data_IF_495972174917
#
_entry.id   IF_495972174917
#
_cell.length_a   1.000
_cell.length_b   1.000
_cell.length_c   1.000
_cell.angle_alpha   90.00
_cell.angle_beta   90.00
_cell.angle_gamma   90.00
#
_symmetry.space_group_name_H-M   'P 1'
#
loop_
_entity.id
_entity.type
_entity.pdbx_description
1 polymer ?
#
# COMPACT_ATOMS: atom_id res chain seq x y z
N UNK A 1 34.18 -29.88 -5.64
CA UNK A 1 32.86 -29.67 -6.21
C UNK A 1 32.29 -30.61 -6.99
N UNK A 2 30.82 -31.32 -6.60
CA UNK A 2 30.49 -32.32 -7.24
C UNK A 2 30.17 -32.11 -8.85
N UNK A 3 30.37 -33.41 -9.50
CA UNK A 3 29.54 -33.46 -11.35
C UNK A 3 28.42 -32.73 -11.16
N UNK A 4 27.54 -32.89 -10.25
CA UNK A 4 25.98 -32.54 -10.10
C UNK A 4 26.33 -30.58 -10.12
N UNK A 5 27.05 -30.47 -9.24
CA UNK A 5 26.83 -28.61 -8.99
C UNK A 5 27.68 -28.01 -10.08
N UNK A 6 28.68 -28.43 -10.90
CA UNK A 6 29.08 -28.22 -11.83
C UNK A 6 27.70 -28.23 -13.13
N UNK A 7 27.14 -29.15 -13.46
CA UNK A 7 26.07 -28.43 -14.43
C UNK A 7 25.03 -27.69 -13.83
N UNK A 8 25.12 -27.39 -12.49
CA UNK A 8 24.06 -26.24 -12.47
C UNK A 8 24.74 -25.11 -12.35
N UNK A 9 25.89 -24.71 -12.65
CA UNK A 9 26.61 -23.57 -12.29
C UNK A 9 26.75 -23.30 -14.09
N UNK A 10 26.55 -24.29 -15.05
CA UNK A 10 26.91 -24.35 -16.60
C UNK A 10 25.48 -23.95 -16.91
N UNK A 11 24.39 -24.52 -16.59
CA UNK A 11 22.67 -24.04 -16.78
C UNK A 11 22.62 -22.77 -16.39
N UNK A 12 23.19 -21.94 -15.36
CA UNK A 12 22.42 -21.13 -14.81
C UNK A 12 23.30 -19.91 -15.49
N UNK A 13 25.17 -20.56 -15.92
CA UNK A 13 25.27 -19.50 -17.07
C UNK A 13 24.36 -19.64 -18.33
N UNK A 14 24.19 -20.20 -19.18
CA UNK A 14 23.21 -20.82 -20.03
C UNK A 14 22.20 -19.57 -19.99
N UNK A 15 21.19 -19.91 -18.67
CA UNK A 15 19.83 -18.86 -17.81
C UNK A 15 20.74 -17.23 -18.19
N UNK A 16 21.62 -16.88 -17.29
CA UNK A 16 22.33 -15.62 -17.49
C UNK A 16 22.53 -15.05 -19.02
N UNK A 17 23.25 -15.74 -19.45
CA UNK A 17 23.04 -15.60 -21.37
C UNK A 17 21.56 -14.65 -21.93
N UNK A 18 20.65 -15.57 -21.46
CA UNK A 18 19.50 -15.31 -22.42
C UNK A 18 19.38 -14.01 -21.67
N UNK A 19 19.24 -13.47 -20.13
CA UNK A 19 18.92 -12.69 -19.77
C UNK A 19 19.48 -11.62 -19.82
N UNK A 20 20.82 -11.31 -20.48
CA UNK A 20 21.97 -10.42 -21.06
C UNK A 20 21.09 -10.00 -22.19
N UNK A 21 21.00 -10.82 -22.34
CA UNK A 21 20.04 -10.62 -24.08
C UNK A 21 19.04 -9.57 -23.88
N UNK A 22 18.09 -10.16 -22.82
CA UNK A 22 16.70 -9.69 -22.54
C UNK A 22 16.85 -8.21 -22.11
N UNK A 23 17.96 -7.95 -21.08
CA UNK A 23 18.15 -6.68 -20.65
C UNK A 23 18.61 -5.78 -21.78
N UNK A 24 19.68 -5.94 -22.51
CA UNK A 24 19.84 -5.50 -23.70
C UNK A 24 18.62 -4.68 -24.63
N UNK A 25 17.45 -5.37 -24.28
CA UNK A 25 16.61 -5.31 -25.26
C UNK A 25 15.49 -4.00 -24.38
N UNK A 26 15.94 -3.95 -23.66
CA UNK A 26 14.99 -2.82 -22.42
C UNK A 26 15.99 -1.77 -22.12
N UNK A 27 17.04 -1.51 -22.61
CA UNK A 27 17.77 -0.83 -22.05
C UNK A 27 17.83 0.82 -22.37
N UNK A 28 17.12 0.58 -24.20
CA UNK A 28 16.59 1.94 -24.25
C UNK A 28 15.75 2.53 -23.53
N UNK A 29 15.54 4.08 -23.90
CA UNK A 29 14.29 4.90 -22.90
C UNK A 29 13.38 4.00 -23.47
N UNK A 30 12.39 4.65 -22.49
CA UNK A 30 10.46 4.12 -22.60
C UNK A 30 9.94 4.77 -23.86
N UNK A 31 10.53 5.55 -24.46
CA UNK A 31 9.40 6.41 -25.63
C UNK A 31 10.42 5.26 -26.88
N UNK A 32 11.47 4.82 -26.91
CA UNK A 32 12.43 4.04 -28.15
C UNK A 32 11.42 2.81 -27.57
N UNK A 33 11.16 2.35 -26.28
CA UNK A 33 10.56 0.93 -26.39
C UNK A 33 9.42 1.02 -26.89
N UNK A 34 8.43 2.26 -26.58
CA UNK A 34 6.77 1.69 -27.30
C UNK A 34 7.00 2.46 -28.68
N UNK A 35 8.24 2.74 -29.49
CA UNK A 35 8.52 3.20 -30.57
C UNK A 35 8.74 1.35 -31.86
N UNK A 36 9.23 0.68 -30.71
CA UNK A 36 9.38 -0.46 -31.32
C UNK A 36 8.88 -1.56 -30.82
N UNK A 37 8.50 -1.56 -29.92
CA UNK A 37 7.82 -2.74 -29.10
C UNK A 37 6.00 -2.44 -29.16
N UNK A 38 5.15 -3.19 -28.98
CA UNK A 38 3.94 -2.89 -28.07
C UNK A 38 4.09 -3.03 -27.15
N UNK A 39 2.73 -2.67 -26.00
CA UNK A 39 2.83 -3.13 -24.84
C UNK A 39 2.64 -4.48 -24.20
N UNK A 40 2.03 -5.76 -25.58
CA UNK A 40 1.65 -6.93 -25.32
C UNK A 40 3.19 -7.79 -25.78
N UNK A 41 3.96 -7.04 -26.41
CA UNK A 41 5.45 -7.87 -26.42
C UNK A 41 6.38 -7.06 -25.20
N UNK A 42 6.17 -5.71 -25.01
CA UNK A 42 7.02 -5.60 -23.60
C UNK A 42 6.43 -6.19 -22.36
N UNK A 43 5.20 -6.59 -22.02
CA UNK A 43 4.47 -7.50 -20.86
C UNK A 43 5.16 -8.79 -21.22
N UNK A 44 5.40 -9.23 -22.12
CA UNK A 44 5.91 -11.00 -22.80
C UNK A 44 7.65 -10.39 -22.59
N UNK A 45 8.09 -9.67 -22.87
CA UNK A 45 9.41 -9.43 -22.33
C UNK A 45 9.54 -9.26 -21.00
N UNK A 46 8.99 -8.67 -20.47
CA UNK A 46 8.99 -8.76 -18.86
C UNK A 46 8.54 -9.81 -18.03
N UNK A 47 7.77 -10.51 -18.83
CA UNK A 47 7.77 -12.32 -18.12
C UNK A 47 8.58 -12.92 -18.66
N UNK A 48 9.09 -12.81 -19.73
CA UNK A 48 10.75 -13.77 -19.51
C UNK A 48 11.82 -13.38 -18.97
N UNK A 49 11.89 -12.11 -18.33
CA UNK A 49 12.75 -11.74 -17.43
C UNK A 49 12.23 -12.19 -16.02
N UNK A 50 11.56 -12.19 -15.73
CA UNK A 50 11.05 -12.86 -14.29
C UNK A 50 11.02 -13.88 -14.12
N UNK A 51 10.91 -14.99 -15.40
CA UNK A 51 10.77 -16.31 -15.16
C UNK A 51 12.42 -17.16 -15.48
N UNK A 52 13.47 -15.87 -16.15
CA UNK A 52 14.22 -16.54 -16.08
C UNK A 52 15.21 -16.15 -14.76
N UNK A 53 15.10 -15.21 -14.40
CA UNK A 53 15.25 -14.63 -12.96
C UNK A 53 15.06 -15.80 -11.59
N UNK A 54 13.38 -16.01 -11.68
CA UNK A 54 13.04 -17.33 -10.56
C UNK A 54 14.15 -19.14 -11.05
N UNK A 55 13.97 -18.89 -11.84
CA UNK A 55 14.71 -20.46 -12.55
C UNK A 55 16.72 -20.17 -11.93
N UNK A 56 16.77 -19.10 -12.37
CA UNK A 56 18.36 -19.23 -11.71
C UNK A 56 18.41 -18.79 -10.49
N UNK A 57 17.82 -18.10 -9.42
CA UNK A 57 17.37 -18.04 -8.08
C UNK A 57 17.05 -19.12 -7.11
N UNK A 58 16.32 -20.21 -8.34
CA UNK A 58 16.20 -21.68 -8.04
C UNK A 58 17.71 -22.94 -7.81
N UNK A 59 18.48 -21.80 -9.04
CA UNK A 59 19.81 -22.71 -9.95
C UNK A 59 20.86 -22.41 -7.76
N UNK A 60 20.72 -20.65 -7.87
CA UNK A 60 21.51 -20.58 -7.03
C UNK A 60 21.39 -20.99 -5.89
N UNK A 61 20.10 -21.19 -4.95
CA UNK A 61 19.90 -22.23 -3.47
C UNK A 61 20.53 -23.40 -3.52
N UNK A 62 20.38 -24.28 -4.70
CA UNK A 62 20.48 -25.37 -5.38
C UNK A 62 22.43 -25.64 -5.01
N UNK A 63 22.62 -24.58 -5.87
CA UNK A 63 24.65 -24.43 -5.94
C UNK A 63 25.07 -24.43 -4.55
N UNK A 64 24.23 -23.15 -3.73
CA UNK A 64 24.79 -23.05 -2.16
C UNK A 64 24.55 -24.13 -1.60
N UNK A 65 23.47 -24.85 -1.53
CA UNK A 65 23.58 -26.17 -0.57
C UNK A 65 24.75 -27.67 -0.66
N UNK A 66 25.17 -27.32 -1.96
CA UNK A 66 25.94 -28.64 -2.27
C UNK A 66 27.21 -27.88 -2.42
N UNK A 67 28.00 -26.68 -1.82
CA UNK A 67 28.94 -25.99 -1.88
C UNK A 67 29.63 -26.08 -0.21
N UNK A 68 30.84 -26.15 0.16
CA UNK A 68 31.38 -26.21 1.18
C UNK A 68 31.37 -24.50 1.69
N UNK A 69 31.28 -24.42 3.00
CA UNK A 69 31.06 -23.44 3.76
C UNK A 69 32.19 -21.92 3.21
N UNK A 70 33.42 -22.79 3.40
CA UNK A 70 34.40 -21.81 2.54
C UNK A 70 33.83 -21.17 1.10
N UNK A 71 33.79 -21.76 0.19
CA UNK A 71 33.00 -21.52 -0.78
C UNK A 71 32.18 -20.56 -0.99
N UNK A 72 30.90 -20.75 -0.14
CA UNK A 72 29.73 -20.16 -0.43
C UNK A 72 29.96 -18.91 -0.11
N UNK A 73 30.33 -17.99 0.55
CA UNK A 73 30.89 -16.36 0.19
C UNK A 73 30.85 -15.75 -1.25
N UNK A 74 31.74 -16.46 -1.85
CA UNK A 74 32.32 -16.06 -3.30
C UNK A 74 30.88 -16.18 -4.31
N UNK A 75 30.65 -17.49 -4.22
CA UNK A 75 29.45 -18.11 -4.79
C UNK A 75 28.26 -16.89 -5.04
N UNK A 76 27.95 -16.59 -3.65
CA UNK A 76 26.74 -15.62 -3.70
C UNK A 76 27.02 -14.49 -3.95
N UNK A 77 27.99 -13.73 -3.44
CA UNK A 77 28.57 -12.25 -4.19
C UNK A 77 28.44 -12.62 -5.63
N UNK A 78 28.77 -13.81 -6.30
CA UNK A 78 28.98 -14.18 -7.85
C UNK A 78 27.30 -14.11 -8.49
N UNK A 79 26.31 -14.67 -7.56
CA UNK A 79 25.34 -14.88 -7.94
C UNK A 79 24.32 -13.42 -8.00
N UNK A 80 25.09 -12.10 -7.14
CA UNK A 80 23.93 -10.96 -6.86
C UNK A 80 24.39 -9.54 -7.84
N UNK A 81 25.59 -10.15 -8.39
CA UNK A 81 26.10 -9.00 -9.85
C UNK A 81 25.00 -8.74 -10.65
N UNK A 82 24.33 -9.47 -10.68
CA UNK A 82 23.37 -9.44 -11.84
C UNK A 82 21.68 -8.87 -11.45
N UNK A 83 21.23 -8.79 -10.18
CA UNK A 83 20.21 -8.54 -9.16
C UNK A 83 19.67 -7.36 -9.56
N UNK A 84 20.55 -6.12 -9.36
CA UNK A 84 20.11 -4.81 -9.75
C UNK A 84 19.79 -4.80 -10.98
N UNK A 85 20.38 -5.17 -12.50
CA UNK A 85 20.24 -4.99 -13.52
C UNK A 85 18.45 -5.12 -14.08
N UNK A 86 18.40 -6.29 -13.72
CA UNK A 86 17.19 -7.08 -13.43
C UNK A 86 16.13 -6.18 -13.46
N UNK A 87 16.23 -6.06 -11.82
CA UNK A 87 15.23 -5.38 -10.82
C UNK A 87 14.66 -4.23 -11.34
N UNK A 88 15.99 -2.66 -12.05
CA UNK A 88 15.04 -2.15 -12.81
C UNK A 88 14.83 -2.36 -13.89
N UNK A 89 15.01 -3.12 -15.16
CA UNK A 89 14.69 -3.74 -16.48
C UNK A 89 13.12 -3.42 -15.83
N UNK A 90 12.67 -4.87 -14.86
CA UNK A 90 11.68 -5.24 -14.37
C UNK A 90 10.61 -4.50 -14.06
N UNK A 91 11.06 -3.05 -13.24
CA UNK A 91 10.76 -2.22 -12.75
C UNK A 91 10.14 -1.35 -13.64
N UNK A 92 11.10 -0.67 -15.19
CA UNK A 92 10.78 -0.14 -15.95
C UNK A 92 9.84 -0.39 -16.82
N UNK A 93 9.89 -1.61 -16.94
CA UNK A 93 8.95 -2.18 -17.97
C UNK A 93 7.42 -1.81 -16.93
N UNK A 94 7.35 -2.18 -15.98
CA UNK A 94 6.11 -2.48 -14.97
C UNK A 94 5.60 -1.16 -15.03
N UNK A 95 6.34 -0.12 -14.94
CA UNK A 95 6.31 1.23 -14.98
C UNK A 95 5.30 1.79 -16.60
N UNK A 96 5.87 1.64 -17.34
CA UNK A 96 5.30 1.82 -18.87
C UNK A 96 4.33 0.51 -19.09
N UNK A 97 3.69 -0.17 -18.82
CA UNK A 97 2.54 -0.72 -18.55
C UNK A 97 1.67 -0.53 -17.93
N UNK A 98 2.00 -0.37 -16.76
CA UNK A 98 1.06 0.59 -15.93
C UNK A 98 0.84 1.64 -16.68
N UNK A 99 1.76 2.69 -17.05
CA UNK A 99 1.19 3.97 -17.70
C UNK A 99 0.04 3.96 -18.99
N UNK A 100 0.49 3.02 -19.41
CA UNK A 100 -0.37 2.59 -21.16
C UNK A 100 -1.95 2.25 -20.66
N UNK A 101 -1.60 1.27 -19.64
CA UNK A 101 -3.65 0.90 -19.07
C UNK A 101 -3.91 1.99 -18.73
N UNK A 102 -3.42 3.03 -17.61
CA UNK A 102 -4.14 4.20 -17.05
C UNK A 102 -4.15 4.88 -18.37
N UNK A 103 -3.64 5.37 -19.62
CA UNK A 103 -3.64 5.91 -20.77
C UNK A 103 -4.89 5.73 -21.66
N UNK A 104 -5.06 4.26 -21.70
CA UNK A 104 -6.27 3.22 -22.26
C UNK A 104 -7.44 3.68 -21.64
N UNK A 105 -7.23 3.73 -20.16
CA UNK A 105 -8.52 3.49 -19.54
C UNK A 105 -9.21 5.45 -19.34
N UNK A 106 -8.40 6.44 -20.02
CA UNK A 106 -8.83 7.50 -19.62
C UNK A 106 -9.06 8.25 -21.05
N UNK A 107 -8.54 7.67 -22.08
CA UNK A 107 -8.89 7.97 -23.95
C UNK A 107 -10.50 7.45 -23.71
N UNK A 108 -10.91 6.00 -23.29
CA UNK A 108 -12.20 5.54 -22.99
C UNK A 108 -13.24 6.29 -22.84
N UNK A 109 -12.31 6.87 -21.10
CA UNK A 109 -13.38 8.02 -20.61
C UNK A 109 -13.81 9.02 -21.22
N UNK A 110 -12.93 9.80 -21.69
CA UNK A 110 -12.88 10.61 -22.50
C UNK A 110 -14.12 10.58 -23.34
N UNK A 111 -13.71 9.75 -24.46
CA UNK A 111 -14.58 9.37 -25.69
C UNK A 111 -15.90 8.90 -25.17
N UNK A 112 -16.17 8.32 -24.04
CA UNK A 112 -17.69 8.15 -23.41
C UNK A 112 -18.33 9.26 -22.64
N UNK A 113 -17.51 9.78 -22.29
CA UNK A 113 -18.16 11.35 -21.58
C UNK A 113 -18.30 11.89 -22.93
N UNK A 114 -17.67 12.43 -24.07
CA UNK A 114 -18.14 13.11 -25.25
C UNK A 114 -19.44 12.51 -25.83
N UNK A 115 -19.23 11.46 -25.85
CA UNK A 115 -21.09 10.73 -26.60
C UNK A 115 -22.04 11.06 -25.88
N UNK A 116 -21.85 10.66 -24.73
CA UNK A 116 -22.91 11.02 -23.41
C UNK A 116 -23.60 11.94 -23.54
N UNK A 117 -22.65 12.95 -23.63
CA UNK A 117 -23.00 14.88 -23.76
C UNK A 117 -23.29 14.74 -24.99
N UNK A 118 -23.51 14.22 -25.87
CA UNK A 118 -24.03 13.92 -27.69
C UNK A 118 -25.83 13.78 -27.52
N UNK A 119 -25.65 12.38 -27.03
CA UNK A 119 -26.85 12.03 -26.59
C UNK A 119 -28.01 12.44 -26.25
N UNK A 120 -27.63 13.77 -25.21
CA UNK A 120 -28.69 14.83 -25.06
C UNK A 120 -29.82 14.19 -23.28
N UNK A 121 -29.09 13.20 -22.95
CA UNK A 121 -29.81 12.65 -21.53
C UNK A 121 -29.54 13.86 -20.52
N UNK A 122 -30.72 14.14 -19.70
CA UNK A 122 -29.75 15.04 -18.61
C UNK A 122 -28.70 14.31 -17.84
N UNK A 123 -27.90 15.26 -17.59
CA UNK A 123 -26.83 14.77 -16.58
C UNK A 123 -27.59 14.49 -14.86
N UNK A 124 -29.14 15.26 -14.75
CA UNK A 124 -30.00 14.86 -13.89
C UNK A 124 -30.31 13.00 -13.56
N UNK A 125 -30.82 12.65 -14.62
CA UNK A 125 -31.05 11.25 -14.67
C UNK A 125 -29.86 10.12 -14.36
N UNK A 126 -28.90 10.31 -15.12
CA UNK A 126 -27.61 9.29 -14.82
C UNK A 126 -26.98 9.63 -13.72
N UNK A 127 -26.77 10.86 -13.18
CA UNK A 127 -26.71 11.45 -11.70
C UNK A 127 -27.42 10.90 -10.59
N UNK A 128 -28.93 10.36 -11.03
CA UNK A 128 -29.46 9.80 -9.89
C UNK A 128 -28.80 8.21 -9.46
N UNK A 129 -28.80 7.54 -10.43
CA UNK A 129 -27.94 6.28 -10.08
C UNK A 129 -26.72 6.10 -9.81
N UNK A 130 -25.74 7.21 -10.54
CA UNK A 130 -24.39 6.96 -9.66
C UNK A 130 -24.28 7.65 -8.53
N UNK A 131 -24.92 8.59 -7.95
CA UNK A 131 -24.48 9.48 -6.57
C UNK A 131 -24.96 8.30 -5.83
N UNK A 132 -25.79 7.88 -5.63
CA UNK A 132 -25.85 6.47 -4.50
C UNK A 132 -24.64 5.11 -4.78
N UNK A 133 -24.44 5.31 -6.39
CA UNK A 133 -23.33 3.56 -5.67
C UNK A 133 -21.75 4.89 -5.49
N UNK A 134 -21.61 5.75 -6.43
CA UNK A 134 -20.33 6.52 -5.56
C UNK A 134 -20.62 6.85 -4.35
N UNK A 135 -21.63 7.41 -3.35
CA UNK A 135 -21.50 7.37 -1.85
C UNK A 135 -21.45 6.40 -1.65
N UNK A 136 -21.63 5.31 -1.87
CA UNK A 136 -21.42 3.81 -1.42
C UNK A 136 -20.06 2.99 -1.17
N UNK A 137 -19.44 3.78 -2.41
CA UNK A 137 -18.12 3.42 -2.31
C UNK A 137 -16.66 4.15 -2.05
N UNK A 138 -17.44 5.21 -1.53
CA UNK A 138 -16.56 5.79 -0.15
C UNK A 138 -16.56 5.40 1.01
N UNK A 139 -15.34 5.83 1.72
CA UNK A 139 -15.35 5.38 3.08
C UNK A 139 -16.09 6.18 3.81
N UNK A 140 -16.78 5.15 5.26
CA UNK A 140 -17.46 5.95 6.03
C UNK A 140 -17.23 7.67 6.17
N UNK A 141 -16.04 7.80 6.83
CA UNK A 141 -15.43 9.03 7.32
C UNK A 141 -15.72 10.15 5.96
N UNK A 142 -15.19 9.40 4.87
CA UNK A 142 -15.31 10.58 3.79
C UNK A 142 -17.21 10.65 3.76
N UNK A 143 -17.79 9.80 3.48
CA UNK A 143 -18.96 9.77 3.39
C UNK A 143 -19.73 11.01 4.30
N UNK A 144 -19.50 10.86 5.45
CA UNK A 144 -19.78 11.81 6.86
C UNK A 144 -19.24 13.11 6.72
N UNK A 145 -18.10 13.53 6.17
CA UNK A 145 -18.05 14.92 6.14
C UNK A 145 -18.28 15.86 4.64
N UNK A 146 -18.61 14.81 3.34
CA UNK A 146 -19.34 15.23 3.06
C UNK A 146 -20.99 15.71 3.15
N UNK A 147 -21.84 14.74 3.94
CA UNK A 147 -22.93 15.19 4.55
C UNK A 147 -22.84 16.09 5.29
N UNK A 148 -21.75 16.61 5.67
CA UNK A 148 -21.20 17.54 6.97
C UNK A 148 -21.24 18.96 6.11
N UNK A 149 -20.16 18.27 5.25
CA UNK A 149 -20.63 19.89 4.03
C UNK A 149 -21.80 20.31 3.32
N UNK A 150 -22.03 19.41 3.02
CA UNK A 150 -23.35 19.81 1.65
C UNK A 150 -24.81 20.20 2.74
N UNK A 151 -25.57 20.91 2.73
CA UNK A 151 -26.86 21.63 3.06
C UNK A 151 -27.96 21.27 2.80
N UNK A 152 -27.59 20.60 1.68
CA UNK A 152 -28.76 20.01 0.15
C UNK A 152 -29.44 18.87 0.20
N UNK A 153 -30.95 18.67 0.24
CA UNK A 153 -31.53 17.50 0.67
C UNK A 153 -30.94 16.32 -0.79
N UNK A 154 -30.72 16.63 -1.74
CA UNK A 154 -29.94 15.78 -2.63
C UNK A 154 -29.06 16.23 -3.40
N UNK A 155 -27.60 14.76 -3.56
CA UNK A 155 -26.64 15.38 -4.64
C UNK A 155 -26.64 14.80 -5.72
N UNK A 156 -26.45 15.78 -6.57
CA UNK A 156 -25.70 15.83 -8.20
C UNK A 156 -24.53 15.53 -8.16
N UNK A 157 -24.30 15.34 -9.34
CA UNK A 157 -23.41 14.72 -10.05
C UNK A 157 -21.93 15.47 -9.68
N UNK A 158 -22.16 16.99 -9.91
CA UNK A 158 -21.39 18.23 -10.42
C UNK A 158 -20.53 18.51 -9.24
N UNK A 159 -21.68 18.58 -7.71
CA UNK A 159 -21.96 18.95 -6.19
C UNK A 159 -20.98 17.98 -5.96
N UNK A 160 -21.10 16.47 -5.99
CA UNK A 160 -20.40 15.43 -5.37
C UNK A 160 -19.19 15.50 -6.06
N UNK A 161 -18.65 15.78 -7.17
CA UNK A 161 -17.73 15.70 -7.58
C UNK A 161 -16.81 17.12 -7.36
N UNK A 162 -17.32 18.05 -6.72
CA UNK A 162 -16.84 19.26 -6.18
C UNK A 162 -16.37 18.76 -4.52
N UNK A 163 -17.23 18.39 -4.12
CA UNK A 163 -16.93 18.03 -2.71
C UNK A 163 -15.82 16.91 -2.19
N UNK A 164 -15.84 15.61 -3.14
CA UNK A 164 -14.64 14.62 -3.18
C UNK A 164 -13.61 15.54 -3.58
N UNK A 165 -13.51 16.78 -4.30
CA UNK A 165 -12.09 17.36 -4.61
C UNK A 165 -11.43 18.36 -3.78
N UNK A 166 -12.82 18.87 -2.95
CA UNK A 166 -12.20 19.31 -2.06
C UNK A 166 -11.56 18.50 -0.70
N UNK A 167 -12.57 17.70 -0.52
CA UNK A 167 -11.66 16.64 0.73
C UNK A 167 -10.13 16.01 0.15
N UNK A 168 -10.28 15.71 -0.77
CA UNK A 168 -8.60 15.26 -1.73
C UNK A 168 -7.76 16.56 -1.10
N UNK A 169 -7.86 17.59 -1.38
CA UNK A 169 -7.39 19.03 -1.05
C UNK A 169 -7.01 19.38 0.36
N UNK A 170 -7.89 18.99 1.18
CA UNK A 170 -8.03 19.28 2.81
C UNK A 170 -7.40 17.92 3.08
N UNK A 171 -7.03 16.88 2.37
CA UNK A 171 -6.09 15.55 3.21
C UNK A 171 -4.51 15.69 2.45
N UNK A 172 -4.76 16.65 0.90
CA UNK A 172 -3.37 16.56 0.89
C UNK A 172 -2.66 17.89 1.52
N UNK A 173 -3.20 18.65 1.89
CA UNK A 173 -2.52 20.16 2.29
C UNK A 173 -2.74 19.62 4.29
N UNK A 174 -3.11 18.91 5.09
CA UNK A 174 -3.43 18.36 6.16
C UNK A 174 -2.33 16.99 5.94
N UNK A 175 -1.46 16.64 5.19
CA UNK A 175 -0.47 16.01 4.88
C UNK A 175 0.65 16.38 4.66
N UNK A 176 0.76 17.49 4.41
CA UNK A 176 1.68 18.84 4.08
C UNK A 176 2.42 19.31 5.33
N UNK A 177 2.49 18.60 6.67
CA UNK A 177 3.27 18.78 7.64
C UNK A 177 4.12 17.42 7.91
N UNK A 178 5.34 17.33 6.80
CA UNK A 178 6.33 16.57 7.44
C UNK A 178 7.30 17.23 7.16
N UNK A 179 8.39 17.93 7.78
CA UNK A 179 9.30 19.54 7.50
C UNK A 179 9.52 20.01 9.11
N UNK A 180 10.63 19.63 9.83
CA UNK A 180 10.84 19.93 10.82
C UNK A 180 10.41 20.73 12.12
N UNK A 181 11.11 20.24 13.02
CA UNK A 181 10.88 21.33 14.28
C UNK A 181 10.84 22.68 14.08
N UNK A 182 9.43 22.72 14.45
CA UNK A 182 8.95 24.21 15.59
C UNK A 182 8.05 23.84 16.53
N UNK A 183 8.18 23.77 17.55
CA UNK A 183 7.52 23.91 18.59
C UNK A 183 6.38 24.83 18.62
N UNK A 184 4.65 25.15 18.36
CA UNK A 184 4.89 26.35 18.18
C UNK A 184 4.34 26.51 19.52
N UNK A 185 4.99 27.19 20.45
CA UNK A 185 4.98 28.36 21.77
C UNK A 185 3.35 28.88 21.94
N UNK A 186 2.49 28.25 21.82
CA UNK A 186 0.69 28.15 21.89
C UNK A 186 0.69 28.67 24.00
N UNK A 187 1.03 30.36 23.72
CA UNK A 187 0.81 30.14 25.49
C UNK A 187 -1.07 30.64 25.17
N UNK A 188 -1.29 30.30 25.78
CA UNK A 188 -3.33 30.34 25.95
C UNK A 188 -3.70 31.44 26.69
N UNK A 189 -3.96 32.74 26.09
CA UNK A 189 -5.03 33.92 26.19
C UNK A 189 -5.84 33.74 26.98
N UNK A 190 -6.17 33.96 28.69
CA UNK A 190 -7.01 34.39 29.51
C UNK A 190 -8.26 34.40 29.45
N UNK A 191 -8.57 35.19 28.13
CA UNK A 191 -9.92 35.51 27.69
C UNK A 191 -10.55 34.57 27.74
N UNK A 192 -10.59 32.96 28.18
CA UNK A 192 -11.95 32.53 28.09
C UNK A 192 -12.54 31.69 29.47
N UNK A 193 -11.54 31.98 30.73
CA UNK A 193 -12.59 31.70 31.67
C UNK A 193 -13.29 32.56 32.31
N UNK A 194 -14.63 32.84 31.55
CA UNK A 194 -16.04 33.27 32.17
C UNK A 194 -17.15 32.07 32.44
N UNK A 195 -17.25 31.34 33.43
CA UNK A 195 -18.33 31.22 33.65
C UNK A 195 -19.55 30.36 32.70
N UNK A 196 -19.41 28.96 32.94
CA UNK A 196 -20.53 27.68 33.10
C UNK A 196 -20.21 26.86 33.51
N UNK A 197 -21.37 26.40 34.42
CA UNK A 197 -21.12 25.58 35.91
C UNK A 197 -21.51 24.11 35.31
N UNK A 198 -20.22 24.08 36.22
CA UNK A 198 -19.17 22.85 36.68
C UNK A 198 -20.53 21.39 36.86
N UNK A 199 -21.10 20.80 36.09
CA UNK A 199 -21.35 19.43 36.22
C UNK A 199 -22.02 18.54 34.67
N UNK A 200 -21.35 19.04 33.47
CA UNK A 200 -21.54 18.31 32.40
C UNK A 200 -20.33 17.77 31.89
N UNK A 201 -19.31 17.94 31.74
CA UNK A 201 -18.03 18.06 31.48
C UNK A 201 -16.90 17.15 31.55
N UNK A 202 -17.65 16.10 32.72
CA UNK A 202 -16.39 15.60 32.58
C UNK A 202 -16.67 14.19 31.45
N UNK A 203 -16.66 14.19 30.36
CA UNK A 203 -16.62 12.99 29.13
C UNK A 203 -15.77 13.12 27.83
N UNK A 204 -14.89 14.39 27.93
CA UNK A 204 -13.58 13.73 27.07
C UNK A 204 -12.96 14.04 27.75
N UNK A 205 -12.09 13.56 28.80
CA UNK A 205 -10.76 13.94 29.15
C UNK A 205 -9.79 13.42 27.73
N UNK A 206 -8.95 14.61 27.29
CA UNK A 206 -8.32 14.01 26.38
C UNK A 206 -7.33 13.10 27.09
N UNK A 207 -7.33 11.60 26.71
CA UNK A 207 -6.35 10.72 27.20
C UNK A 207 -4.99 11.22 26.69
N UNK A 208 -3.98 11.63 27.29
CA UNK A 208 -2.86 11.75 26.72
C UNK A 208 -2.78 9.77 26.07
N UNK A 209 -2.56 9.89 25.09
CA UNK A 209 -2.41 8.31 24.83
C UNK A 209 -0.39 8.21 24.81
N UNK A 210 -0.53 7.96 26.18
CA UNK A 210 0.92 7.88 26.49
C UNK A 210 1.26 5.94 25.84
N UNK A 211 1.73 6.20 24.37
CA UNK A 211 1.96 5.28 23.79
C UNK A 211 2.12 3.94 24.45
N UNK A 212 1.32 3.03 25.02
CA UNK A 212 1.15 2.11 25.35
C UNK A 212 2.32 0.87 24.82
N UNK A 213 3.39 0.22 24.92
CA UNK A 213 4.02 -0.51 24.66
C UNK A 213 3.36 -1.37 24.08
N UNK A 214 3.83 -1.75 22.89
CA UNK A 214 2.99 -3.29 22.26
C UNK A 214 3.04 -4.61 23.05
N UNK A 215 1.73 -4.67 23.43
CA UNK A 215 1.72 -6.16 24.41
C UNK A 215 2.51 -7.40 23.90
N UNK A 216 2.89 -7.50 22.95
CA UNK A 216 3.81 -8.62 22.04
C UNK A 216 5.14 -8.18 22.20
N UNK A 217 5.92 -7.39 22.03
CA UNK A 217 7.31 -6.69 21.91
C UNK A 217 7.26 -5.88 22.72
N UNK A 218 6.63 -5.02 23.44
CA UNK A 218 6.64 -3.75 23.73
C UNK A 218 7.17 -2.53 22.86
N UNK A 219 7.32 -2.34 21.51
CA UNK A 219 7.66 -1.52 21.03
C UNK A 219 6.50 -0.49 20.89
N UNK A 220 6.85 0.43 20.32
CA UNK A 220 6.07 1.94 20.33
C UNK A 220 5.28 1.31 18.86
N UNK A 221 4.39 0.86 18.91
CA UNK A 221 3.39 0.90 17.65
C UNK A 221 2.24 -0.01 18.12
N UNK A 222 0.86 -0.45 17.56
CA UNK A 222 0.24 -0.68 17.97
C UNK A 222 0.05 -2.38 17.72
N UNK A 223 -0.70 -3.06 18.69
CA UNK A 223 -0.49 -4.72 18.74
C UNK A 223 -0.72 -5.63 17.38
N UNK A 224 -1.52 -4.81 17.10
CA UNK A 224 -2.24 -5.29 15.27
C UNK A 224 -1.04 -5.27 14.25
N UNK A 225 -0.20 -4.13 14.40
CA UNK A 225 0.62 -4.24 13.58
C UNK A 225 2.64 -4.43 13.82
N UNK A 226 2.06 -5.73 14.82
CA UNK A 226 3.46 -5.87 15.37
C UNK A 226 4.09 -6.84 14.58
N UNK A 227 5.47 -6.80 14.40
CA UNK A 227 6.61 -7.51 13.11
C UNK A 227 7.18 -8.50 13.79
N UNK A 228 7.33 -8.38 15.12
CA UNK A 228 8.32 -9.09 16.21
C UNK A 228 7.57 -10.48 16.24
N UNK A 229 6.09 -10.34 16.53
CA UNK A 229 5.30 -11.66 16.90
C UNK A 229 4.34 -11.79 15.48
N UNK A 230 4.51 -12.60 14.65
CA UNK A 230 4.01 -12.64 13.38
C UNK A 230 2.80 -14.13 13.52
N UNK A 231 3.30 -14.84 14.10
CA UNK A 231 2.52 -16.39 13.98
C UNK A 231 1.27 -16.06 15.15
N UNK A 232 0.62 -16.70 15.00
CA UNK A 232 -0.89 -16.85 15.24
C UNK A 232 -1.28 -17.47 17.06
N UNK A 233 -0.28 -18.81 16.73
CA UNK A 233 -0.18 -19.62 18.20
C UNK A 233 0.38 -18.80 19.26
N UNK A 234 1.94 -18.06 18.78
CA UNK A 234 2.70 -17.12 19.37
C UNK A 234 1.86 -15.95 20.56
N UNK A 235 1.03 -15.38 19.56
CA UNK A 235 0.03 -13.86 20.03
C UNK A 235 -0.98 -14.66 20.76
N UNK A 236 -1.35 -16.11 20.52
CA UNK A 236 -2.51 -16.68 21.72
C UNK A 236 -1.60 -16.73 23.04
N UNK A 237 -0.43 -17.77 23.11
CA UNK A 237 0.04 -17.92 23.89
C UNK A 237 0.31 -16.18 25.04
N UNK A 238 1.26 -15.30 23.99
CA UNK A 238 1.30 -14.05 24.71
C UNK A 238 0.34 -13.67 25.62
N UNK A 239 -0.75 -13.42 24.90
CA UNK A 239 -2.50 -12.87 25.90
C UNK A 239 -2.79 -13.56 26.85
N UNK A 240 -2.75 -15.10 26.52
CA UNK A 240 -2.62 -15.93 27.85
C UNK A 240 -2.04 -15.72 28.57
N UNK A 241 -0.81 -15.59 28.73
CA UNK A 241 0.28 -15.34 29.77
C UNK A 241 0.04 -14.20 30.21
N UNK A 242 -0.25 -12.88 29.79
CA UNK A 242 -0.51 -11.54 29.99
C UNK A 242 -1.68 -11.00 30.89
N UNK A 243 -2.19 -12.42 31.02
CA UNK A 243 -3.85 -12.36 30.68
C UNK A 243 -4.76 -10.95 30.60
N UNK A 244 -4.40 -10.95 29.38
CA UNK A 244 -5.13 -10.02 28.47
C UNK A 244 -6.45 -10.33 27.71
N UNK A 245 -7.30 -9.65 27.56
CA UNK A 245 -8.69 -9.63 27.12
C UNK A 245 -8.39 -10.04 25.66
N UNK A 246 -8.90 -11.16 24.88
CA UNK A 246 -8.61 -11.65 23.79
C UNK A 246 -10.11 -10.72 22.67
N UNK A 247 -10.15 -10.50 22.97
CA UNK A 247 -11.16 -8.92 22.36
C UNK A 247 -10.24 -8.01 21.91
N UNK A 248 -10.09 -7.42 23.16
CA UNK A 248 -9.33 -5.76 22.76
C UNK A 248 -8.09 -5.82 23.47
N UNK A 249 -7.35 -7.18 23.58
CA UNK A 249 -5.92 -7.18 24.29
C UNK A 249 -5.97 -5.99 25.47
N UNK A 250 -7.02 -5.48 26.66
CA UNK A 250 -7.56 -4.97 27.66
C UNK A 250 -6.58 -5.63 28.69
N UNK A 251 -6.90 -5.13 30.34
CA UNK A 251 -7.03 -6.26 31.57
C UNK A 251 -8.56 -6.04 31.48
N UNK A 252 -9.25 -7.36 31.34
CA UNK A 252 -10.47 -8.06 31.67
C UNK A 252 -10.91 -8.76 30.86
N UNK A 253 -11.60 -9.83 32.05
CA UNK A 253 -11.79 -11.48 31.04
C UNK A 253 -12.81 -10.65 29.55
N UNK A 254 -13.06 -11.56 28.73
CA UNK A 254 -14.09 -11.41 27.79
C UNK A 254 -15.23 -11.09 28.02
N UNK A 255 -16.03 -11.78 28.54
CA UNK A 255 -17.08 -11.76 29.04
C UNK A 255 -17.64 -10.43 29.78
N UNK A 256 -16.77 -9.32 30.41
CA UNK A 256 -16.63 -7.81 30.69
C UNK A 256 -16.55 -6.97 29.64
N UNK A 257 -15.90 -7.93 28.82
CA UNK A 257 -15.64 -7.04 27.60
C UNK A 257 -16.73 -5.96 26.67
N UNK A 258 -16.36 -4.48 27.29
CA UNK A 258 -17.49 -3.70 26.20
C UNK A 258 -17.17 -2.58 25.08
N UNK A 259 -16.17 -3.48 24.46
CA UNK A 259 -15.31 -3.75 22.68
C UNK A 259 -16.56 -4.22 21.98
N UNK A 260 -17.03 -3.39 20.94
CA UNK A 260 -17.64 -3.67 19.73
C UNK A 260 -16.84 -4.35 19.06
N UNK A 261 -15.34 -3.99 18.77
CA UNK A 261 -14.46 -4.54 18.29
C UNK A 261 -13.84 -6.12 18.46
N UNK A 262 -14.30 -6.99 17.42
CA UNK A 262 -13.16 -8.51 17.58
C UNK A 262 -11.67 -8.15 16.95
N UNK A 263 -10.84 -8.52 18.12
CA UNK A 263 -9.60 -8.89 17.28
C UNK A 263 -9.68 -10.11 17.02
N UNK A 264 -8.93 -10.27 15.83
CA UNK A 264 -8.63 -11.89 15.00
C UNK A 264 -7.33 -11.71 15.44
N UNK A 265 -6.85 -12.57 16.29
CA UNK A 265 -5.34 -12.64 16.84
C UNK A 265 -4.63 -13.44 15.20
#
# INVERSE_FOLDING_TARGET
>A
MSTATTKMKTRRAGHRGVLAKLLKKVEPSSEELLQEYDVSELSTIRGLIVKKQETIDQLNEKIVEELSEDEVSEEIEEADRHTYDIEMAVTKLSKIIKESEITAKQSTWRTTSVAFKSIGESHESFGSLLVPIILNKLPGNIRENMVRAHRGDHWNLPSLRQAIQHEITIKEAGQSVNGDDIEPNFTPTSALFTGTNRNYANQIGKRDITKKPCIFCQGVHAPLACKNVMEIEDRKRIVKEKQACFNCLGNHRVADCKSDKTIKL
#
